data_IF_907314713263
#
_entry.id   IF_907314713263
#
_cell.length_a   1.000
_cell.length_b   1.000
_cell.length_c   1.000
_cell.angle_alpha   90.00
_cell.angle_beta   90.00
_cell.angle_gamma   90.00
#
_symmetry.space_group_name_H-M   'P 1'
#
loop_
_entity.id
_entity.type
_entity.pdbx_description
1 polymer ?
#
# COMPACT_ATOMS: atom_id res chain seq x y z
N UNK A 1 -8.83 4.89 -3.14
CA UNK A 1 -8.63 6.53 -2.66
C UNK A 1 -10.36 5.99 -1.10
N UNK A 2 -10.02 7.54 -0.52
CA UNK A 2 -11.42 7.88 0.11
C UNK A 2 -12.14 8.25 0.12
N UNK A 3 -14.01 8.87 0.46
CA UNK A 3 -14.86 9.74 0.84
C UNK A 3 -15.16 10.00 1.93
N UNK A 4 -14.36 11.84 2.10
CA UNK A 4 -14.83 12.19 3.58
C UNK A 4 -16.74 12.01 3.53
N UNK A 5 -17.60 12.20 4.37
CA UNK A 5 -18.96 12.62 4.57
C UNK A 5 -19.29 13.74 3.94
N UNK A 6 -20.04 13.67 2.55
CA UNK A 6 -20.47 15.03 1.91
C UNK A 6 -19.12 15.51 0.85
N UNK A 7 -18.26 14.61 1.03
CA UNK A 7 -17.36 15.71 0.04
C UNK A 7 -17.88 15.45 -1.80
N UNK A 8 -17.59 16.14 -2.23
CA UNK A 8 -17.59 16.21 -3.80
C UNK A 8 -16.01 15.25 -4.58
N UNK A 9 -15.07 15.26 -4.26
CA UNK A 9 -13.72 14.67 -3.90
C UNK A 9 -13.44 13.92 -3.30
N UNK A 10 -12.42 12.98 -3.99
CA UNK A 10 -11.90 11.91 -3.30
C UNK A 10 -10.63 11.76 -2.94
N UNK A 11 -10.05 11.57 -1.83
CA UNK A 11 -8.53 11.91 -1.76
C UNK A 11 -8.14 10.61 -2.17
N UNK A 12 -6.94 10.32 -2.50
CA UNK A 12 -6.07 9.58 -2.49
C UNK A 12 -5.44 8.85 -1.02
N UNK A 13 -5.42 7.53 -1.14
CA UNK A 13 -4.69 7.30 -0.27
C UNK A 13 -3.46 6.50 -0.20
N UNK A 14 -3.67 5.73 -0.96
CA UNK A 14 -2.35 4.97 -1.36
C UNK A 14 -2.18 4.83 -2.95
N UNK A 15 -1.06 5.08 -3.37
CA UNK A 15 -0.78 5.00 -4.83
C UNK A 15 -1.08 6.62 -5.29
N UNK A 16 -1.12 6.65 -6.90
CA UNK A 16 -1.50 7.86 -7.27
C UNK A 16 0.13 8.39 -8.33
N UNK A 17 -0.28 8.67 -9.52
CA UNK A 17 0.72 8.82 -10.71
C UNK A 17 0.94 7.97 -11.46
N UNK A 18 2.18 7.05 -11.28
CA UNK A 18 2.52 6.28 -12.00
C UNK A 18 2.88 4.58 -11.21
N UNK A 19 3.20 3.84 -11.33
CA UNK A 19 3.72 2.61 -10.95
C UNK A 19 5.16 2.86 -11.04
N UNK A 20 5.46 2.22 -9.40
CA UNK A 20 6.56 2.49 -9.00
C UNK A 20 6.75 1.88 -7.93
N UNK A 21 8.08 1.73 -7.07
CA UNK A 21 8.73 1.64 -5.76
C UNK A 21 8.72 2.24 -4.67
N UNK A 22 8.42 3.54 -5.09
CA UNK A 22 8.94 4.56 -3.70
C UNK A 22 7.47 4.12 -3.04
N UNK A 23 7.64 5.25 -1.35
CA UNK A 23 6.59 4.86 -0.61
C UNK A 23 5.12 6.00 -0.82
N UNK A 24 4.71 6.17 -2.18
CA UNK A 24 3.68 6.73 -2.25
C UNK A 24 3.51 6.42 -3.41
N UNK A 25 4.05 4.81 -3.80
CA UNK A 25 3.82 4.26 -5.72
C UNK A 25 3.31 2.88 -5.18
N UNK A 26 2.77 2.62 -5.92
CA UNK A 26 2.44 0.46 -6.14
C UNK A 26 2.82 0.20 -7.46
N UNK A 27 3.09 -0.89 -7.26
CA UNK A 27 3.24 -1.79 -8.80
C UNK A 27 2.80 -3.38 -8.94
N UNK A 28 1.54 -3.45 -9.79
CA UNK A 28 0.74 -4.44 -9.37
C UNK A 28 0.59 -5.22 -8.14
N UNK A 29 -0.39 -4.44 -7.55
CA UNK A 29 -1.29 -4.40 -6.35
C UNK A 29 -2.03 -5.56 -6.59
N UNK A 30 -2.11 -6.83 -5.30
CA UNK A 30 -3.21 -8.20 -5.87
C UNK A 30 -4.01 -8.14 -4.46
N UNK A 31 -3.57 -7.68 -3.48
CA UNK A 31 -4.90 -7.67 -2.25
C UNK A 31 -4.85 -6.39 -1.24
N UNK A 32 -5.91 -6.02 -1.22
CA UNK A 32 -6.14 -5.23 0.06
C UNK A 32 -6.79 -5.60 1.43
N UNK A 33 -7.16 -4.89 2.65
CA UNK A 33 -7.35 -5.24 3.85
C UNK A 33 -7.43 -3.52 4.26
N UNK A 34 -8.18 -3.55 4.75
CA UNK A 34 -9.24 -2.15 6.19
C UNK A 34 -9.09 -2.87 7.21
N UNK A 35 -8.48 -2.40 8.42
CA UNK A 35 -8.96 -2.63 9.60
C UNK A 35 -9.99 -1.79 10.62
N UNK A 36 -10.15 -1.84 11.51
CA UNK A 36 -11.23 -1.07 12.15
C UNK A 36 -10.92 0.25 12.62
N UNK A 37 -9.60 1.15 12.30
CA UNK A 37 -9.10 1.99 12.78
C UNK A 37 -8.89 2.41 11.23
N UNK A 38 -9.46 2.31 10.01
CA UNK A 38 -9.45 2.80 8.86
C UNK A 38 -7.59 2.80 7.84
N UNK A 39 -6.96 2.00 9.11
CA UNK A 39 -5.96 1.57 8.34
C UNK A 39 -5.85 0.72 6.79
N UNK A 40 -5.03 1.13 6.12
CA UNK A 40 -5.04 0.26 5.09
C UNK A 40 -3.80 -0.57 4.73
N UNK A 41 -4.09 -1.64 4.19
CA UNK A 41 -2.84 -2.60 4.02
C UNK A 41 -3.49 -2.63 2.41
N UNK A 42 -2.12 -3.10 1.37
CA UNK A 42 -2.08 -3.30 0.23
C UNK A 42 -0.95 -4.51 0.33
N UNK A 43 -1.41 -5.39 -0.58
CA UNK A 43 -0.21 -6.27 -0.83
C UNK A 43 0.17 -5.61 -2.56
N UNK A 44 1.68 -5.52 -2.64
CA UNK A 44 2.23 -4.84 -3.90
C UNK A 44 3.23 -5.98 -4.27
N UNK A 45 2.36 -5.99 -4.79
CA UNK A 45 2.93 -7.68 -5.56
C UNK A 45 4.25 -7.90 -6.52
N UNK A 46 4.45 -7.23 -7.25
CA UNK A 46 5.52 -6.72 -8.41
C UNK A 46 6.70 -6.14 -7.50
N UNK A 47 6.72 -5.21 -6.55
CA UNK A 47 7.24 -5.09 -5.78
C UNK A 47 7.65 -5.84 -4.35
N UNK A 48 7.49 -6.74 -4.15
CA UNK A 48 7.51 -7.73 -3.44
C UNK A 48 7.42 -7.18 -1.65
N UNK A 49 6.26 -6.51 -1.11
CA UNK A 49 5.81 -6.02 -0.28
C UNK A 49 4.53 -5.91 0.29
N UNK A 50 4.02 -5.26 1.42
CA UNK A 50 3.07 -5.32 1.87
C UNK A 50 3.24 -3.95 2.69
N UNK A 51 2.62 -2.90 2.07
CA UNK A 51 2.56 -1.25 2.67
C UNK A 51 0.76 -1.50 3.50
N UNK A 52 1.60 -0.51 4.70
CA UNK A 52 0.14 0.35 5.04
C UNK A 52 0.12 2.04 5.01
N UNK A 53 -1.27 1.98 5.04
CA UNK A 53 -1.33 3.62 5.34
C UNK A 53 -2.57 3.79 6.55
N UNK A 54 -2.37 4.39 7.22
CA UNK A 54 -2.74 5.25 8.72
C UNK A 54 -3.60 6.24 8.00
N UNK A 55 -4.85 6.68 9.02
CA UNK A 55 -5.76 7.61 8.67
C UNK A 55 -4.79 8.97 9.33
N UNK A 56 -4.08 10.12 8.88
CA UNK A 56 -3.50 10.70 9.07
C UNK A 56 -2.14 11.08 8.58
N UNK A 57 -1.65 9.47 7.58
CA UNK A 57 -0.47 9.49 6.73
C UNK A 57 -0.23 11.01 5.75
N UNK A 58 0.80 11.56 5.31
CA UNK A 58 0.93 12.31 4.35
C UNK A 58 0.76 11.67 3.37
N UNK A 59 -0.59 11.11 2.44
CA UNK A 59 -0.02 9.78 1.13
C UNK A 59 1.28 9.09 1.32
N UNK A 60 2.10 9.14 2.32
CA UNK A 60 3.31 8.26 1.86
C UNK A 60 3.06 6.74 2.76
N UNK A 61 3.13 5.64 2.27
CA UNK A 61 2.98 4.43 2.83
C UNK A 61 4.11 3.76 3.74
N UNK A 62 4.03 3.00 4.68
CA UNK A 62 4.91 2.26 5.48
C UNK A 62 5.18 0.82 4.57
N UNK A 63 6.45 0.46 4.44
CA UNK A 63 6.60 -1.01 4.41
C UNK A 63 6.56 -1.89 5.23
N UNK A 64 5.84 -2.46 5.46
CA UNK A 64 5.54 -3.43 6.85
C UNK A 64 5.79 -5.21 6.54
N UNK A 65 5.68 -5.32 5.53
CA UNK A 65 6.58 -6.83 5.33
C UNK A 65 7.46 -6.62 4.05
N UNK A 66 8.19 -7.51 4.07
CA UNK A 66 8.97 -7.51 2.69
C UNK A 66 9.67 -6.46 2.14
N UNK A 67 10.02 -6.02 0.84
CA UNK A 67 10.39 -5.15 0.12
C UNK A 67 12.38 -5.19 -0.30
N UNK A 68 12.52 -6.48 0.42
CA UNK A 68 14.03 -6.99 -0.20
C UNK A 68 13.83 -7.72 -1.33
N UNK A 69 12.94 -8.15 -2.50
CA UNK A 69 13.14 -8.47 -3.50
C UNK A 69 12.63 -10.10 -2.82
N UNK A 70 12.25 -10.91 -4.26
CA UNK A 70 11.75 -11.83 -4.07
C UNK A 70 12.70 -12.91 -3.72
N UNK A 71 11.31 -13.50 -2.70
CA UNK A 71 12.48 -14.79 -1.79
C UNK A 71 11.77 -15.18 -0.32
N UNK A 72 12.18 -15.81 -0.15
CA UNK A 72 11.84 -17.09 1.49
C UNK A 72 12.40 -16.15 2.78
N UNK A 73 13.46 -15.45 2.38
CA UNK A 73 14.30 -15.03 3.20
C UNK A 73 13.73 -14.42 4.11
N UNK A 74 14.23 -13.83 5.57
CA UNK A 74 13.28 -12.98 6.48
C UNK A 74 12.48 -11.49 6.06
N UNK A 75 13.15 -10.99 5.11
CA UNK A 75 12.16 -9.97 4.59
C UNK A 75 11.72 -9.82 3.06
N UNK A 76 12.47 -10.87 2.28
CA UNK A 76 11.48 -11.51 1.11
C UNK A 76 9.90 -11.66 0.97
N UNK A 77 9.49 -10.82 0.07
CA UNK A 77 8.15 -11.80 -0.05
C UNK A 77 8.16 -12.26 -1.91
N UNK A 78 7.36 -13.65 -2.09
CA UNK A 78 7.07 -13.66 -3.37
C UNK A 78 5.97 -13.46 -3.74
N UNK A 79 5.46 -12.54 -4.75
CA UNK A 79 4.28 -12.15 -4.85
C UNK A 79 3.13 -12.21 -3.95
N UNK A 80 3.10 -11.24 -3.20
CA UNK A 80 1.83 -11.01 -1.98
C UNK A 80 0.83 -11.04 -2.87
N UNK A 81 -0.06 -11.62 -2.03
CA UNK A 81 -1.79 -11.48 -2.28
C UNK A 81 -2.73 -11.17 -0.59
#
# INVERSE_FOLDING_TARGET
MRWDKGSKEGIIVAGGQSAGSSLTQLNGPLGLFVDTLGTLYVADSNNHRVMRWTQGDNKQGTVIVGGNGQGAGANQLNAPY
#
